data_IF_502920274258
#
_entry.id   IF_502920274258
#
_cell.length_a   1.000
_cell.length_b   1.000
_cell.length_c   1.000
_cell.angle_alpha   90.00
_cell.angle_beta   90.00
_cell.angle_gamma   90.00
#
_symmetry.space_group_name_H-M   'P 1'
#
loop_
_entity.id
_entity.type
_entity.pdbx_description
1 polymer ?
#
# COMPACT_ATOMS: atom_id res chain seq x y z
N UNK A 1 9.58 -26.10 22.25
CA UNK A 1 8.12 -26.06 22.89
C UNK A 1 7.43 -25.64 21.42
N UNK A 2 5.92 -26.02 21.90
CA UNK A 2 5.23 -26.50 20.67
C UNK A 2 4.30 -25.35 20.15
N UNK A 3 4.78 -23.77 20.46
CA UNK A 3 4.03 -22.55 19.99
C UNK A 3 5.08 -22.19 19.47
N UNK A 4 4.69 -21.06 18.22
CA UNK A 4 5.66 -19.86 17.98
C UNK A 4 4.49 -18.87 17.30
N UNK A 5 5.16 -17.72 17.17
CA UNK A 5 4.30 -16.22 17.12
C UNK A 5 5.02 -15.42 15.74
N UNK A 6 4.37 -15.12 14.88
CA UNK A 6 5.00 -14.27 14.10
C UNK A 6 3.74 -13.56 13.33
N UNK A 7 4.83 -11.76 13.16
CA UNK A 7 4.27 -10.98 12.77
C UNK A 7 3.93 -10.34 11.34
N UNK A 8 3.10 -10.25 10.69
CA UNK A 8 2.64 -9.82 10.11
C UNK A 8 1.29 -8.27 9.95
N UNK A 9 1.03 -7.85 8.78
CA UNK A 9 0.20 -6.65 8.84
C UNK A 9 -1.16 -7.20 7.86
N UNK A 10 -2.32 -6.22 8.26
CA UNK A 10 -3.60 -6.17 8.04
C UNK A 10 -3.54 -4.94 6.50
N UNK A 11 -3.96 -4.88 5.72
CA UNK A 11 -4.14 -3.68 4.61
C UNK A 11 -6.04 -2.79 5.36
N UNK A 12 -5.66 -1.89 5.56
CA UNK A 12 -7.02 -1.23 6.16
C UNK A 12 -6.99 0.36 5.07
N UNK A 13 -7.24 0.53 3.76
CA UNK A 13 -6.98 1.76 3.17
C UNK A 13 -5.25 1.98 3.34
N UNK A 14 -5.30 3.11 3.60
CA UNK A 14 -3.78 3.46 3.54
C UNK A 14 -3.54 3.56 5.12
N UNK A 15 -3.87 2.40 5.95
CA UNK A 15 -3.32 2.10 7.30
C UNK A 15 -3.19 0.84 6.96
N UNK A 16 -1.97 0.07 7.90
CA UNK A 16 -1.51 -0.90 7.78
C UNK A 16 -1.50 -1.64 9.01
N UNK A 17 -2.19 -1.89 10.49
CA UNK A 17 -2.79 -2.54 11.43
C UNK A 17 -1.48 -3.76 11.65
N UNK A 18 -1.27 -4.12 12.81
CA UNK A 18 -0.41 -4.98 12.81
C UNK A 18 -1.08 -6.15 13.10
N UNK A 19 -0.83 -7.48 12.50
CA UNK A 19 -1.28 -8.79 13.16
C UNK A 19 -0.57 -9.95 13.20
N UNK A 20 -0.85 -10.33 14.85
CA UNK A 20 -0.21 -11.29 15.28
C UNK A 20 -0.41 -12.79 14.67
N UNK A 21 0.00 -13.93 14.20
CA UNK A 21 -0.17 -14.95 13.85
C UNK A 21 0.58 -16.01 15.01
N UNK A 22 -0.37 -16.57 15.51
CA UNK A 22 0.02 -17.05 16.37
C UNK A 22 -0.27 -18.84 16.11
N UNK A 23 1.14 -19.80 16.09
CA UNK A 23 0.50 -21.21 15.85
C UNK A 23 0.76 -22.13 17.08
N UNK A 24 0.13 -23.09 17.45
CA UNK A 24 0.07 -24.39 18.31
C UNK A 24 0.26 -25.12 17.69
N UNK A 25 0.89 -26.53 17.70
CA UNK A 25 0.79 -27.75 17.59
C UNK A 25 0.87 -28.29 18.81
N UNK A 26 -0.53 -28.65 18.77
CA UNK A 26 -0.64 -29.98 20.06
C UNK A 26 -0.85 -31.59 19.69
N UNK A 27 -0.84 -32.43 20.27
CA UNK A 27 -0.81 -33.66 19.83
C UNK A 27 -2.35 -34.40 19.71
N UNK A 28 -2.53 -35.25 19.19
CA UNK A 28 -3.72 -35.76 18.43
C UNK A 28 -3.66 -35.98 17.14
N UNK A 29 -4.75 -36.59 16.27
CA UNK A 29 -5.17 -36.40 14.80
C UNK A 29 -4.75 -35.16 14.20
N UNK A 30 -4.09 -35.29 12.78
CA UNK A 30 -4.02 -34.60 11.70
C UNK A 30 -4.92 -33.69 11.61
N UNK A 31 -5.30 -32.64 12.19
CA UNK A 31 -6.36 -31.70 11.78
C UNK A 31 -5.63 -29.91 11.78
N UNK A 32 -6.16 -29.21 10.78
CA UNK A 32 -5.43 -27.98 10.97
C UNK A 32 -6.73 -26.83 11.04
N UNK A 33 -7.12 -25.75 11.56
CA UNK A 33 -7.83 -24.97 12.66
C UNK A 33 -7.17 -23.51 12.49
N UNK A 34 -7.89 -23.10 11.59
CA UNK A 34 -7.36 -21.72 11.24
C UNK A 34 -8.58 -20.61 12.13
N UNK A 35 -8.32 -19.56 13.01
CA UNK A 35 -9.29 -18.83 13.86
C UNK A 35 -8.89 -17.41 13.22
N UNK A 36 -10.26 -16.69 12.77
CA UNK A 36 -10.10 -15.30 12.39
C UNK A 36 -10.01 -15.23 11.35
N UNK A 37 -10.35 -16.18 10.29
CA UNK A 37 -10.65 -15.94 8.42
C UNK A 37 -11.85 -16.06 8.57
N UNK A 38 -12.47 -15.98 7.35
CA UNK A 38 -13.75 -16.79 6.34
C UNK A 38 -13.27 -18.67 6.14
N UNK A 39 -14.45 -19.01 6.37
CA UNK A 39 -14.01 -20.51 5.87
C UNK A 39 -13.50 -20.77 4.24
N UNK A 40 -14.05 -20.13 3.54
CA UNK A 40 -13.62 -20.57 1.73
C UNK A 40 -12.08 -19.85 1.84
N UNK A 41 -11.51 -18.75 2.65
CA UNK A 41 -10.04 -18.56 2.72
C UNK A 41 -9.25 -19.61 3.55
N UNK A 42 -10.16 -20.36 4.42
CA UNK A 42 -9.09 -21.16 5.18
C UNK A 42 -9.22 -21.99 4.55
N UNK A 43 -9.93 -22.66 4.01
CA UNK A 43 -10.12 -23.83 3.54
C UNK A 43 -8.76 -23.65 2.25
N UNK A 44 -8.84 -22.49 1.25
CA UNK A 44 -7.71 -22.16 0.02
C UNK A 44 -6.36 -22.38 0.91
N UNK A 45 -6.53 -21.35 1.82
CA UNK A 45 -4.66 -21.46 2.80
C UNK A 45 -4.34 -22.65 3.02
N UNK A 46 -5.01 -23.58 3.49
CA UNK A 46 -4.58 -24.85 3.89
C UNK A 46 -3.92 -25.56 2.95
N UNK A 47 -4.66 -25.48 1.86
CA UNK A 47 -3.86 -26.49 0.66
C UNK A 47 -3.35 -26.13 0.03
N UNK A 48 -2.89 -24.58 -0.06
CA UNK A 48 -1.25 -23.77 -0.46
C UNK A 48 -0.73 -23.60 0.54
N UNK A 49 -0.70 -23.54 1.76
CA UNK A 49 0.37 -23.43 2.78
C UNK A 49 0.93 -24.71 2.51
N UNK A 50 0.08 -26.01 2.84
CA UNK A 50 0.53 -27.14 2.83
C UNK A 50 1.70 -28.08 1.34
N UNK A 51 1.03 -27.74 0.12
CA UNK A 51 1.56 -27.89 -0.73
C UNK A 51 2.93 -27.04 -1.08
N UNK A 52 3.05 -25.35 -0.64
CA UNK A 52 3.99 -25.00 -0.52
C UNK A 52 5.03 -25.32 0.71
N UNK A 53 4.97 -25.64 1.62
CA UNK A 53 5.98 -26.42 2.70
C UNK A 53 5.97 -27.54 2.20
N UNK A 54 5.39 -28.66 1.80
CA UNK A 54 6.00 -29.79 1.15
C UNK A 54 6.74 -29.64 -0.33
N UNK A 55 7.13 -29.21 -1.27
CA UNK A 55 7.18 -28.36 -2.49
C UNK A 55 8.43 -27.86 -2.25
N UNK A 56 8.57 -27.33 -0.93
CA UNK A 56 9.99 -26.14 -0.83
C UNK A 56 10.85 -26.80 0.06
N UNK A 57 10.57 -28.33 0.50
CA UNK A 57 11.43 -29.92 0.54
C UNK A 57 11.12 -29.70 2.20
N UNK A 58 10.27 -29.39 3.21
CA UNK A 58 9.97 -29.29 4.31
C UNK A 58 8.74 -30.03 4.76
N UNK A 59 8.90 -30.79 5.87
CA UNK A 59 8.14 -32.00 6.57
C UNK A 59 6.36 -30.69 6.92
N UNK A 60 5.49 -31.40 6.71
CA UNK A 60 4.20 -30.74 7.01
C UNK A 60 3.80 -31.61 8.35
N UNK A 61 3.44 -30.97 9.71
CA UNK A 61 3.76 -32.09 10.57
C UNK A 61 2.29 -32.81 10.40
N UNK A 62 1.94 -33.85 10.71
CA UNK A 62 0.76 -34.82 10.94
C UNK A 62 0.26 -34.85 12.63
N UNK A 63 0.58 -33.30 12.74
CA UNK A 63 -0.14 -33.49 14.11
C UNK A 63 -1.59 -32.34 14.03
N UNK A 64 -1.89 -32.41 15.28
CA UNK A 64 -3.16 -31.15 15.19
C UNK A 64 -2.38 -29.84 15.31
N UNK A 65 -2.87 -28.79 14.46
CA UNK A 65 -2.74 -27.15 14.34
C UNK A 65 -3.55 -26.23 14.58
N UNK A 66 -3.31 -25.53 15.62
CA UNK A 66 -4.29 -24.57 15.78
C UNK A 66 -3.30 -23.12 15.77
N UNK A 67 -3.93 -22.16 14.61
CA UNK A 67 -4.02 -21.10 14.16
C UNK A 67 -4.55 -19.78 14.59
N UNK A 68 -4.02 -18.80 15.26
CA UNK A 68 -4.67 -17.99 15.43
C UNK A 68 -3.96 -16.17 14.94
N UNK A 69 -5.12 -16.01 14.48
CA UNK A 69 -5.15 -14.43 13.61
C UNK A 69 -5.49 -13.59 14.57
N UNK A 70 -4.65 -12.64 15.70
CA UNK A 70 -5.27 -11.34 16.33
C UNK A 70 -4.66 -10.07 15.90
N UNK A 71 -5.70 -9.08 15.41
CA UNK A 71 -7.26 -8.81 16.38
C UNK A 71 -7.74 -9.38 15.42
N UNK A 72 -8.90 -9.74 16.11
CA UNK A 72 -10.31 -10.84 15.10
C UNK A 72 -11.04 -9.37 14.34
N UNK A 73 -11.06 -8.26 15.02
CA UNK A 73 -12.03 -6.91 14.42
C UNK A 73 -11.24 -6.38 12.78
N UNK A 74 -10.32 -6.79 12.16
CA UNK A 74 -9.88 -6.31 11.58
C UNK A 74 -10.63 -7.19 10.15
N UNK A 75 -10.43 -6.95 9.05
CA UNK A 75 -10.55 -7.23 7.52
C UNK A 75 -9.48 -8.17 7.74
N UNK A 76 -9.24 -9.46 7.46
CA UNK A 76 -8.22 -10.48 7.20
C UNK A 76 -8.03 -10.70 5.40
N UNK A 77 -7.08 -10.38 4.78
CA UNK A 77 -7.44 -10.70 3.33
C UNK A 77 -6.33 -12.20 4.04
N UNK A 78 -7.13 -13.69 2.86
CA UNK A 78 -6.50 -14.59 3.70
C UNK A 78 -5.43 -15.19 2.93
N UNK A 79 -5.18 -14.40 1.36
CA UNK A 79 -4.05 -14.73 0.48
C UNK A 79 -2.48 -14.55 1.20
N UNK A 80 -2.45 -13.09 1.47
CA UNK A 80 -1.46 -12.59 2.05
C UNK A 80 -0.47 -13.10 2.91
N UNK A 81 -1.61 -13.85 4.15
CA UNK A 81 -1.39 -14.75 5.26
C UNK A 81 -0.24 -15.89 5.20
N UNK A 82 -0.27 -16.35 4.06
CA UNK A 82 0.04 -17.81 3.72
C UNK A 82 1.78 -17.80 4.18
N UNK A 83 2.68 -16.71 3.68
CA UNK A 83 4.09 -16.96 3.84
C UNK A 83 3.76 -16.56 6.21
N UNK A 84 2.94 -15.81 6.40
CA UNK A 84 3.95 -16.17 8.14
C UNK A 84 2.89 -17.17 8.68
N UNK A 85 1.93 -17.51 7.93
CA UNK A 85 1.44 -18.54 8.31
C UNK A 85 2.49 -20.38 8.21
N UNK A 86 2.92 -20.86 7.13
CA UNK A 86 3.94 -21.40 6.56
C UNK A 86 5.00 -21.49 7.60
N UNK A 87 5.74 -20.20 7.91
CA UNK A 87 6.92 -19.75 9.07
C UNK A 87 6.44 -20.22 10.34
N UNK A 88 5.23 -20.06 10.29
CA UNK A 88 4.77 -20.27 12.11
C UNK A 88 4.45 -21.79 11.98
N UNK A 89 4.45 -22.31 11.16
CA UNK A 89 3.93 -23.87 11.33
C UNK A 89 5.52 -24.52 11.42
N UNK A 90 6.24 -24.31 10.65
CA UNK A 90 7.71 -24.37 10.48
C UNK A 90 8.38 -24.38 11.88
N UNK A 91 8.58 -23.13 12.63
CA UNK A 91 8.82 -22.32 14.17
C UNK A 91 8.39 -23.55 14.59
N UNK A 92 6.76 -23.74 14.72
CA UNK A 92 6.01 -24.40 15.96
C UNK A 92 6.45 -26.20 15.57
N UNK A 93 6.78 -26.24 14.42
CA UNK A 93 7.00 -27.77 14.64
C UNK A 93 8.79 -28.49 14.71
N UNK A 94 9.36 -27.54 15.15
CA UNK A 94 10.97 -27.07 15.53
C UNK A 94 11.87 -27.77 14.35
N UNK A 95 11.12 -27.15 13.30
CA UNK A 95 11.99 -27.09 11.85
C UNK A 95 13.03 -25.69 12.06
N UNK A 96 12.52 -25.07 12.43
CA UNK A 96 13.15 -23.60 12.23
C UNK A 96 13.51 -23.33 13.70
N UNK A 97 14.72 -22.47 13.85
CA UNK A 97 14.78 -22.06 15.37
C UNK A 97 13.78 -21.11 16.01
N UNK A 98 13.82 -21.37 17.20
CA UNK A 98 12.64 -20.55 17.73
C UNK A 98 12.75 -18.99 17.75
N UNK A 99 12.47 -17.93 18.12
CA UNK A 99 12.71 -16.94 18.42
C UNK A 99 13.30 -15.71 17.32
N UNK A 100 13.78 -16.61 16.14
CA UNK A 100 14.48 -16.22 14.95
C UNK A 100 13.89 -14.54 14.28
N UNK A 101 12.28 -14.92 14.45
CA UNK A 101 11.50 -13.79 13.39
C UNK A 101 11.03 -12.84 14.39
N UNK A 102 10.98 -12.38 15.50
CA UNK A 102 10.75 -11.38 16.46
C UNK A 102 10.76 -9.88 15.96
N UNK A 103 11.80 -9.79 15.13
CA UNK A 103 12.19 -8.46 14.46
C UNK A 103 11.37 -8.14 13.28
N UNK A 104 10.99 -9.35 12.84
CA UNK A 104 10.76 -9.51 11.31
C UNK A 104 8.91 -10.11 11.03
N UNK A 105 8.61 -8.72 10.01
CA UNK A 105 7.39 -9.06 9.43
C UNK A 105 7.34 -9.63 8.14
N UNK A 106 6.53 -10.68 7.87
CA UNK A 106 6.31 -11.31 6.59
C UNK A 106 5.33 -11.34 6.03
N UNK A 107 5.55 -11.26 4.73
CA UNK A 107 4.10 -10.77 3.59
C UNK A 107 4.26 -11.58 2.54
N UNK A 108 3.16 -12.15 2.40
CA UNK A 108 3.55 -12.66 0.95
C UNK A 108 2.33 -14.11 0.75
N UNK A 109 1.51 -13.96 -0.43
CA UNK A 109 1.25 -14.82 -0.85
C UNK A 109 2.06 -16.34 -1.26
N UNK A 110 1.06 -17.66 -1.19
CA UNK A 110 2.20 -18.52 -1.74
C UNK A 110 1.58 -19.63 -2.24
N UNK A 111 2.44 -19.83 -3.40
CA UNK A 111 1.73 -20.37 -4.35
C UNK A 111 2.05 -22.13 -3.74
N UNK A 112 1.62 -23.15 -4.65
CA UNK A 112 1.35 -24.52 -4.48
C UNK A 112 3.21 -24.89 -4.55
N UNK A 113 3.71 -24.20 -5.24
CA UNK A 113 5.19 -24.72 -5.24
C UNK A 113 6.02 -24.13 -4.36
N UNK A 114 5.60 -23.52 -4.23
CA UNK A 114 6.36 -22.60 -2.67
C UNK A 114 6.95 -21.14 -3.15
N UNK A 115 6.48 -21.04 -4.59
CA UNK A 115 6.76 -19.44 -4.76
C UNK A 115 6.31 -18.57 -4.20
N UNK A 116 6.46 -17.66 -3.54
CA UNK A 116 5.82 -15.78 -2.93
C UNK A 116 5.68 -15.29 -3.90
N UNK A 117 4.32 -15.46 -3.94
CA UNK A 117 3.46 -13.85 -4.81
C UNK A 117 3.13 -12.64 -4.36
N UNK A 118 3.36 -11.94 -5.55
CA UNK A 118 3.66 -10.21 -5.04
C UNK A 118 1.95 -9.76 -4.69
N UNK A 119 1.97 -8.82 -3.43
CA UNK A 119 0.81 -8.32 -3.22
C UNK A 119 0.31 -7.32 -2.87
N UNK A 120 -0.79 -6.56 -3.07
CA UNK A 120 -1.31 -5.25 -3.13
C UNK A 120 -0.92 -4.44 -1.71
N UNK A 121 -0.68 -3.04 -2.33
CA UNK A 121 -0.37 -2.56 -0.81
C UNK A 121 0.65 -2.18 -0.13
N UNK A 122 1.90 -2.78 -0.94
CA UNK A 122 2.77 -3.96 -0.15
C UNK A 122 3.70 -1.98 0.32
N UNK A 123 3.63 -1.23 -0.31
CA UNK A 123 4.33 -0.10 0.15
C UNK A 123 3.60 0.45 1.51
N UNK A 124 2.31 0.45 1.61
CA UNK A 124 1.70 0.50 2.83
C UNK A 124 2.08 0.33 4.08
N UNK A 125 2.12 -1.54 3.32
CA UNK A 125 2.89 -2.04 4.94
C UNK A 125 4.06 -2.26 4.78
N UNK A 126 5.03 -1.67 3.90
CA UNK A 126 6.24 -1.33 4.42
C UNK A 126 6.57 -0.46 4.97
N UNK A 127 5.87 1.28 4.81
CA UNK A 127 5.64 2.39 5.54
C UNK A 127 5.06 2.07 7.28
N UNK A 128 4.53 1.47 7.53
CA UNK A 128 3.88 0.91 8.45
C UNK A 128 4.58 0.36 9.74
N UNK A 129 5.67 -1.08 8.76
CA UNK A 129 6.97 -1.60 8.96
C UNK A 129 8.04 -0.84 9.82
N UNK A 130 8.34 0.60 8.92
CA UNK A 130 9.08 1.20 8.68
C UNK A 130 9.00 1.94 9.81
N UNK A 131 7.69 2.48 10.72
CA UNK A 131 7.44 2.98 11.89
C UNK A 131 7.64 2.35 12.76
N UNK A 132 7.27 1.03 13.12
CA UNK A 132 7.55 0.06 13.93
C UNK A 132 8.86 0.14 14.14
N UNK A 133 9.86 0.30 13.74
CA UNK A 133 11.36 -0.21 13.03
C UNK A 133 11.60 -1.82 13.19
N UNK A 134 10.98 -2.58 12.30
CA UNK A 134 10.85 -3.74 11.99
C UNK A 134 11.85 -4.04 10.92
N UNK A 135 12.03 -5.40 10.30
CA UNK A 135 12.65 -5.44 9.08
C UNK A 135 11.39 -6.28 8.35
N UNK A 136 11.10 -6.15 6.93
CA UNK A 136 10.20 -6.60 6.22
C UNK A 136 10.95 -7.41 5.36
N UNK A 137 9.94 -8.85 5.28
CA UNK A 137 10.41 -10.49 4.30
C UNK A 137 8.97 -10.06 3.39
N UNK A 138 9.22 -9.94 2.00
CA UNK A 138 7.69 -9.94 0.90
C UNK A 138 9.13 -10.01 -0.59
N UNK A 139 7.68 -9.96 -1.39
CA UNK A 139 8.11 -10.90 -2.59
C UNK A 139 9.36 -9.97 -3.77
N UNK A 140 10.14 -10.47 -3.93
CA UNK A 140 10.86 -9.93 -5.23
C UNK A 140 10.45 -8.56 -5.99
N UNK A 141 8.99 -9.19 -6.56
CA UNK A 141 8.60 -8.22 -7.78
C UNK A 141 7.52 -6.93 -6.96
N UNK A 142 7.77 -7.06 -5.48
CA UNK A 142 6.85 -5.49 -4.77
C UNK A 142 8.67 -4.85 -4.08
N UNK A 143 9.50 -5.21 -4.26
CA UNK A 143 11.26 -4.78 -3.89
C UNK A 143 11.48 -3.06 -3.92
N UNK A 144 11.12 -3.14 -5.92
CA UNK A 144 11.08 -2.00 -6.26
C UNK A 144 10.88 -0.72 -5.65
N UNK A 145 9.06 -0.82 -5.31
CA UNK A 145 8.60 0.52 -4.54
C UNK A 145 8.94 0.61 -3.49
N UNK A 146 9.56 -0.49 -2.81
CA UNK A 146 9.88 -0.55 -1.13
C UNK A 146 11.12 0.27 -0.83
N UNK A 147 12.23 -0.21 -2.29
CA UNK A 147 13.54 0.23 -1.82
C UNK A 147 13.77 2.00 -1.94
N UNK A 148 12.79 2.60 -2.31
CA UNK A 148 12.99 4.12 -2.02
C UNK A 148 12.69 4.38 -0.77
N UNK A 149 12.34 3.47 0.54
CA UNK A 149 12.04 3.86 1.73
C UNK A 149 13.52 4.12 2.54
N UNK A 150 13.80 5.48 3.00
CA UNK A 150 14.54 5.38 3.89
C UNK A 150 14.56 4.50 5.38
N UNK A 151 16.00 3.84 5.60
CA UNK A 151 15.72 3.12 7.23
C UNK A 151 15.36 1.99 6.92
N UNK A 152 14.43 1.23 6.22
CA UNK A 152 13.87 -0.14 6.41
C UNK A 152 14.38 -0.93 5.72
N UNK A 153 15.16 -2.04 6.63
CA UNK A 153 15.36 -3.34 6.30
C UNK A 153 14.54 -4.64 5.63
N UNK A 154 14.87 -4.33 3.85
CA UNK A 154 13.92 -4.86 2.93
C UNK A 154 14.52 -6.11 2.64
N UNK A 155 13.73 -7.22 2.97
CA UNK A 155 14.51 -8.73 2.68
C UNK A 155 13.61 -9.31 1.31
N UNK A 156 13.81 -8.80 -0.06
CA UNK A 156 12.70 -9.67 -0.77
C UNK A 156 13.33 -10.95 -1.11
N UNK A 157 12.51 -11.65 -1.07
CA UNK A 157 11.93 -13.03 -1.43
C UNK A 157 11.53 -13.65 -2.46
N UNK A 158 11.88 -14.74 -3.05
CA UNK A 158 11.07 -15.38 -4.00
C UNK A 158 10.53 -16.85 -3.75
N UNK A 159 10.61 -17.12 -3.07
CA UNK A 159 10.85 -18.61 -2.66
C UNK A 159 10.92 -18.85 -0.97
N UNK A 160 9.43 -19.61 -0.65
CA UNK A 160 9.65 -19.79 0.77
C UNK A 160 10.75 -20.67 1.56
N UNK A 161 11.47 -21.44 0.45
CA UNK A 161 12.69 -21.78 1.42
C UNK A 161 14.07 -21.05 1.53
N UNK A 162 13.77 -19.67 0.79
CA UNK A 162 14.86 -18.48 0.75
C UNK A 162 14.83 -18.15 1.87
N UNK A 163 13.79 -18.24 2.52
CA UNK A 163 13.30 -17.34 3.79
C UNK A 163 13.74 -18.44 5.17
N UNK A 164 13.55 -20.01 4.81
CA UNK A 164 13.76 -20.93 5.95
C UNK A 164 15.31 -20.87 5.98
N UNK A 165 16.00 -20.95 4.82
CA UNK A 165 17.33 -21.21 4.84
C UNK A 165 18.43 -20.24 5.64
N UNK A 166 17.78 -18.83 5.05
CA UNK A 166 18.02 -17.29 5.89
C UNK A 166 18.29 -18.01 7.50
N UNK A 167 16.91 -18.00 7.95
CA UNK A 167 16.23 -18.81 9.64
C UNK A 167 17.99 -19.39 10.13
N UNK A 168 18.00 -20.58 8.61
CA UNK A 168 18.48 -22.24 9.24
C UNK A 168 20.28 -21.33 9.27
N UNK A 169 20.91 -20.17 8.73
CA UNK A 169 21.98 -19.91 8.83
C UNK A 169 22.13 -20.57 7.26
N UNK A 170 21.72 -21.55 6.58
CA UNK A 170 22.29 -21.79 5.04
C UNK A 170 22.80 -20.54 3.83
N UNK A 171 21.80 -19.97 4.18
CA UNK A 171 21.94 -19.16 3.08
C UNK A 171 21.59 -17.86 3.87
N UNK A 172 22.32 -16.32 3.81
CA UNK A 172 21.88 -15.29 4.15
C UNK A 172 20.93 -14.74 2.93
N UNK A 173 19.70 -13.66 3.25
CA UNK A 173 19.09 -12.82 2.23
C UNK A 173 19.93 -11.79 2.35
N UNK A 174 19.86 -11.28 0.78
CA UNK A 174 20.67 -9.72 0.45
C UNK A 174 18.87 -8.83 1.06
N UNK A 175 19.97 -8.16 1.63
CA UNK A 175 18.96 -6.69 1.79
C UNK A 175 18.96 -6.15 0.85
N UNK A 176 17.32 -5.39 0.22
CA UNK A 176 16.96 -4.34 -1.12
C UNK A 176 18.27 -3.26 -0.75
N UNK A 177 18.96 -2.86 -1.36
CA UNK A 177 19.73 -1.44 -1.39
C UNK A 177 19.02 -0.35 -1.70
N UNK A 178 19.06 0.87 -1.00
CA UNK A 178 17.89 1.98 -1.40
C UNK A 178 18.56 2.21 -2.92
N UNK A 179 17.48 2.33 -3.73
CA UNK A 179 18.14 2.54 -5.41
C UNK A 179 18.08 3.89 -5.54
N UNK A 180 19.14 4.82 -5.43
CA UNK A 180 19.82 5.60 -5.34
C UNK A 180 19.43 6.22 -7.12
N UNK A 181 18.60 5.76 -7.76
CA UNK A 181 18.18 6.17 -8.70
C UNK A 181 16.67 7.47 -9.07
N UNK A 182 17.43 8.27 -8.73
CA UNK A 182 16.74 9.97 -9.18
C UNK A 182 17.28 9.74 -10.42
N UNK A 183 16.70 9.10 -11.07
CA UNK A 183 16.69 9.19 -12.78
C UNK A 183 15.78 10.66 -12.80
N UNK A 184 16.06 11.58 -12.45
CA UNK A 184 15.48 13.03 -12.82
C UNK A 184 15.66 12.75 -14.48
N UNK A 185 14.66 12.19 -15.25
CA UNK A 185 14.32 12.54 -17.16
C UNK A 185 13.62 14.11 -16.31
N UNK A 186 14.46 14.75 -17.24
CA UNK A 186 14.15 16.63 -17.09
C UNK A 186 13.32 16.69 -17.76
N UNK A 187 11.67 16.55 -16.72
CA UNK A 187 10.73 16.48 -17.49
C UNK A 187 10.37 18.41 -18.06
N UNK A 188 10.55 17.81 -19.33
CA UNK A 188 10.59 19.18 -19.98
C UNK A 188 9.53 20.01 -19.75
N UNK A 189 8.37 19.82 -18.74
CA UNK A 189 7.32 20.81 -18.49
C UNK A 189 6.95 20.56 -17.56
N UNK A 190 6.15 21.16 -16.48
CA UNK A 190 5.25 21.08 -14.86
C UNK A 190 4.48 21.28 -15.12
N UNK A 191 3.68 20.37 -14.69
CA UNK A 191 2.15 20.69 -13.98
C UNK A 191 1.62 22.20 -13.78
N UNK A 192 3.01 23.42 -12.96
CA UNK A 192 2.68 24.49 -12.98
C UNK A 192 3.30 25.43 -14.13
N UNK A 193 2.97 24.38 -15.40
CA UNK A 193 3.20 25.26 -16.34
C UNK A 193 2.04 25.09 -17.51
N UNK A 194 0.78 24.55 -16.88
CA UNK A 194 -0.60 24.45 -17.52
C UNK A 194 -1.18 25.28 -16.68
N UNK A 195 -1.19 26.34 -18.01
CA UNK A 195 -2.21 27.76 -17.44
C UNK A 195 -3.88 27.98 -18.13
N UNK A 196 -4.88 27.72 -17.36
CA UNK A 196 -6.45 28.29 -17.90
C UNK A 196 -6.93 26.98 -18.10
N UNK A 197 -6.10 25.78 -17.79
CA UNK A 197 -7.22 23.92 -17.61
C UNK A 197 -7.04 23.88 -16.14
N UNK A 198 -7.74 24.63 -14.93
CA UNK A 198 -7.71 24.18 -13.61
C UNK A 198 -8.56 22.70 -13.35
N UNK A 199 -9.37 22.49 -14.21
CA UNK A 199 -10.16 21.22 -13.59
C UNK A 199 -9.63 20.25 -14.63
N UNK A 200 -8.81 19.83 -15.52
CA UNK A 200 -7.99 19.23 -16.15
C UNK A 200 -6.51 18.75 -15.29
N UNK A 201 -6.09 19.85 -14.78
CA UNK A 201 -4.61 19.81 -13.60
C UNK A 201 -5.35 19.28 -12.59
N UNK A 202 -6.25 19.50 -11.92
CA UNK A 202 -7.28 18.71 -10.54
C UNK A 202 -7.31 17.72 -10.64
N UNK A 203 -7.79 17.44 -11.98
CA UNK A 203 -8.16 15.64 -11.68
C UNK A 203 -6.86 15.38 -11.89
N UNK A 204 -6.21 15.76 -13.30
CA UNK A 204 -4.38 15.06 -12.72
C UNK A 204 -3.68 14.68 -11.60
N UNK A 205 -4.15 15.64 -10.74
CA UNK A 205 -3.27 16.02 -9.16
C UNK A 205 -4.31 14.97 -8.62
N UNK A 206 -5.68 14.74 -8.55
CA UNK A 206 -6.52 13.98 -7.60
C UNK A 206 -5.71 12.24 -8.07
N UNK A 207 -5.86 12.19 -9.12
CA UNK A 207 -5.28 10.62 -10.18
C UNK A 207 -4.28 10.13 -9.43
N UNK A 208 -3.20 11.37 -9.40
CA UNK A 208 -1.34 11.08 -9.58
C UNK A 208 -1.58 10.79 -7.55
N UNK A 209 -2.71 11.44 -6.86
CA UNK A 209 -2.55 10.68 -5.08
C UNK A 209 -3.74 9.48 -5.04
N UNK A 210 -3.30 8.80 -6.38
CA UNK A 210 -4.15 7.63 -6.37
C UNK A 210 -5.84 7.06 -6.06
N UNK A 211 -6.67 8.40 -6.14
CA UNK A 211 -7.79 8.76 -5.86
C UNK A 211 -8.73 7.93 -7.13
N UNK A 212 -8.32 8.22 -8.27
CA UNK A 212 -9.39 7.52 -9.37
C UNK A 212 -8.72 7.34 -10.81
N UNK A 213 -8.72 6.18 -11.56
CA UNK A 213 -8.16 6.12 -12.88
C UNK A 213 -8.75 7.21 -13.99
N UNK A 214 -7.97 7.99 -14.16
CA UNK A 214 -8.53 9.59 -15.26
C UNK A 214 -8.30 9.32 -16.94
N UNK A 215 -9.66 9.21 -17.33
CA UNK A 215 -9.78 9.11 -19.02
C UNK A 215 -10.04 10.91 -19.20
N UNK A 216 -9.42 11.27 -19.74
CA UNK A 216 -9.33 12.46 -20.44
C UNK A 216 -9.82 12.44 -22.06
N UNK A 217 -10.64 13.10 -22.34
CA UNK A 217 -10.98 13.26 -23.31
C UNK A 217 -11.35 14.58 -23.98
N UNK A 218 -10.40 15.19 -24.59
CA UNK A 218 -10.64 16.67 -25.39
C UNK A 218 -11.02 16.37 -27.30
N UNK A 219 -12.01 16.97 -27.42
CA UNK A 219 -12.30 16.81 -28.61
C UNK A 219 -11.38 17.68 -29.71
N UNK A 220 -10.73 18.70 -29.34
CA UNK A 220 -9.76 19.46 -30.18
C UNK A 220 -7.72 19.32 -30.15
N UNK A 221 -7.71 18.24 -28.96
CA UNK A 221 -6.07 17.77 -28.31
C UNK A 221 -6.23 16.53 -28.71
N UNK A 222 -5.52 16.04 -29.41
CA UNK A 222 -5.29 14.51 -29.85
C UNK A 222 -4.10 14.00 -28.58
N UNK A 223 -4.51 14.08 -27.43
CA UNK A 223 -3.61 13.62 -26.06
C UNK A 223 -4.27 12.59 -25.52
N UNK A 224 -3.95 10.85 -25.87
CA UNK A 224 -4.51 10.53 -25.32
C UNK A 224 -3.59 9.41 -24.60
N UNK A 225 -3.49 10.00 -23.22
CA UNK A 225 -3.15 9.07 -21.92
C UNK A 225 -4.13 8.05 -21.81
N UNK A 226 -3.11 7.17 -21.73
CA UNK A 226 -3.09 5.96 -21.47
C UNK A 226 -2.11 5.29 -19.86
N UNK A 227 -2.57 4.84 -19.05
CA UNK A 227 -1.94 5.29 -17.57
C UNK A 227 -1.16 3.58 -17.40
N UNK A 228 -0.41 2.97 -17.93
CA UNK A 228 0.09 1.65 -17.26
C UNK A 228 -0.26 1.61 -15.88
N UNK A 229 -0.28 0.45 -15.15
CA UNK A 229 0.20 0.70 -13.61
C UNK A 229 1.10 0.51 -13.22
N UNK A 230 1.68 1.14 -13.49
CA UNK A 230 2.97 1.25 -13.04
C UNK A 230 3.96 2.41 -12.27
N UNK A 231 3.13 3.29 -12.29
CA UNK A 231 3.45 4.84 -11.88
C UNK A 231 2.84 5.20 -10.82
N UNK A 232 3.01 4.81 -9.68
CA UNK A 232 2.99 5.35 -8.11
C UNK A 232 4.22 5.65 -7.52
N UNK A 233 5.40 5.51 -7.76
CA UNK A 233 6.40 5.86 -6.49
C UNK A 233 7.43 7.51 -6.90
N UNK A 234 7.04 7.75 -7.88
CA UNK A 234 8.20 8.73 -8.14
C UNK A 234 7.64 10.43 -7.70
N UNK A 235 6.11 10.41 -7.94
CA UNK A 235 5.58 11.48 -7.30
C UNK A 235 5.42 12.01 -5.74
N UNK A 236 6.27 11.18 -5.19
CA UNK A 236 6.05 10.93 -3.43
C UNK A 236 7.58 12.14 -3.12
N UNK A 237 7.88 12.52 -3.48
CA UNK A 237 9.28 13.82 -3.21
C UNK A 237 8.58 15.02 -3.97
N UNK A 238 7.53 15.08 -4.99
CA UNK A 238 7.05 16.08 -5.22
C UNK A 238 5.43 16.72 -4.29
N UNK A 239 5.45 15.98 -4.05
CA UNK A 239 3.64 16.20 -2.57
C UNK A 239 4.53 16.04 -1.48
N UNK A 240 5.78 16.13 -0.79
CA UNK A 240 6.47 16.68 0.37
C UNK A 240 7.12 17.63 0.24
N UNK A 241 7.33 18.10 -0.91
CA UNK A 241 7.70 19.53 -0.81
C UNK A 241 7.14 20.62 -0.97
N UNK A 242 6.27 19.76 -2.01
CA UNK A 242 4.27 20.65 -1.96
C UNK A 242 3.64 21.02 -0.44
N UNK A 243 3.26 19.84 0.60
CA UNK A 243 2.94 19.80 1.85
C UNK A 243 4.28 20.93 2.73
N UNK A 244 5.39 20.85 2.38
CA UNK A 244 6.41 21.57 3.26
C UNK A 244 6.02 23.03 3.12
N UNK A 245 6.01 23.27 1.67
CA UNK A 245 5.91 24.46 1.45
C UNK A 245 4.53 25.15 1.47
N UNK A 246 3.08 24.35 1.77
CA UNK A 246 1.88 24.69 2.14
C UNK A 246 1.90 24.95 3.84
N UNK A 247 2.51 23.77 4.60
CA UNK A 247 2.86 24.56 5.84
C UNK A 247 2.95 25.52 6.59
N UNK A 248 4.39 25.84 5.34
CA UNK A 248 5.07 27.27 6.14
C UNK A 248 4.41 28.58 5.25
N UNK A 249 3.25 28.55 4.30
CA UNK A 249 2.87 29.73 3.82
C UNK A 249 1.05 29.33 4.98
N UNK A 250 0.90 28.61 5.37
CA UNK A 250 -0.26 28.49 6.38
C UNK A 250 0.35 29.39 7.69
N UNK A 251 1.85 28.90 8.18
CA UNK A 251 1.80 29.83 9.42
C UNK A 251 2.57 30.90 9.01
N UNK A 252 2.38 31.02 8.01
CA UNK A 252 3.19 32.84 7.25
C UNK A 252 2.01 33.68 7.57
N UNK A 253 1.04 33.16 6.63
CA UNK A 253 0.00 33.66 6.55
C UNK A 253 -1.00 33.71 8.33
N UNK A 254 -0.81 33.00 9.14
CA UNK A 254 -1.48 33.06 10.64
C UNK A 254 -0.48 33.90 10.90
N UNK A 255 0.93 34.50 10.67
CA UNK A 255 1.76 35.25 11.67
C UNK A 255 1.05 36.45 10.91
N UNK A 256 1.47 36.79 9.69
CA UNK A 256 0.87 37.79 9.04
C UNK A 256 -0.69 38.19 9.70
N UNK A 257 -1.48 37.84 9.76
CA UNK A 257 -2.91 37.94 10.23
C UNK A 257 -2.64 38.66 11.66
N UNK A 258 -1.76 38.15 12.37
CA UNK A 258 -1.54 38.12 14.06
C UNK A 258 -0.98 39.78 14.33
N UNK A 259 -0.13 39.76 13.20
CA UNK A 259 1.03 40.90 13.72
C UNK A 259 0.18 41.90 12.59
N UNK A 260 -0.78 41.83 11.82
CA UNK A 260 -1.47 43.02 11.05
C UNK A 260 -2.22 44.05 11.83
N UNK A 261 -2.44 44.10 13.00
CA UNK A 261 -3.38 45.08 13.48
C UNK A 261 -3.16 46.44 14.11
N UNK A 262 -2.39 46.93 13.14
CA UNK A 262 -1.69 48.38 13.81
C UNK A 262 -1.74 49.06 12.34
N UNK A 263 -2.74 50.76 12.14
CA UNK A 263 -2.66 51.70 11.31
C UNK A 263 -3.33 51.84 10.46
N UNK A 264 -4.41 52.47 9.58
CA UNK A 264 -5.19 52.86 8.57
C UNK A 264 -4.55 54.20 8.11
N UNK A 265 -4.43 54.02 6.28
CA UNK A 265 -4.43 55.46 5.94
C UNK A 265 -4.76 54.86 4.39
N UNK A 266 -5.80 55.92 3.87
CA UNK A 266 -6.33 55.83 2.37
C UNK A 266 -5.78 55.52 1.25
N UNK A 267 -5.84 56.22 0.29
CA UNK A 267 -6.73 56.18 -0.92
C UNK A 267 -8.00 55.94 -1.28
N UNK A 268 -8.90 56.56 -1.56
CA UNK A 268 -9.52 57.07 -2.77
C UNK A 268 -9.81 56.45 -3.81
N UNK A 269 -11.03 56.04 -4.45
CA UNK A 269 -12.05 55.11 -5.29
C UNK A 269 -12.31 56.21 -6.78
N UNK A 270 -11.91 55.16 -7.49
CA UNK A 270 -12.61 55.76 -8.73
C UNK A 270 -13.57 54.52 -10.11
N UNK A 271 -14.54 54.49 -10.34
CA UNK A 271 -15.54 53.89 -11.46
C UNK A 271 -15.22 52.39 -11.72
N UNK A 272 -16.03 51.40 -11.66
CA UNK A 272 -17.49 51.44 -12.68
C UNK A 272 -15.84 49.72 -13.71
N UNK A 273 -16.96 49.05 -13.69
CA UNK A 273 -18.34 47.83 -14.38
C UNK A 273 -18.46 46.84 -13.63
N UNK A 274 -19.64 46.81 -12.53
CA UNK A 274 -20.06 45.39 -12.05
C UNK A 274 -21.69 45.45 -13.02
N UNK A 275 -21.79 44.54 -13.77
CA UNK A 275 -23.58 44.30 -14.20
C UNK A 275 -23.34 42.85 -14.39
N UNK A 276 -24.16 42.15 -13.13
CA UNK A 276 -24.93 41.08 -13.39
C UNK A 276 -24.86 39.73 -13.62
N UNK A 277 -24.41 39.02 -12.07
CA UNK A 277 -25.28 38.07 -12.13
C UNK A 277 -26.41 38.02 -11.56
N UNK A 278 -27.15 37.34 -12.15
CA UNK A 278 -28.67 36.96 -12.54
C UNK A 278 -29.26 36.24 -13.43
N UNK A 279 -28.81 35.25 -13.32
CA UNK A 279 -30.07 33.91 -13.98
C UNK A 279 -29.20 32.84 -13.12
N UNK A 280 -29.95 31.83 -12.27
CA UNK A 280 -30.19 30.97 -11.83
C UNK A 280 -31.40 30.33 -12.14
N UNK A 281 -32.39 29.80 -12.53
CA UNK A 281 -33.55 29.18 -12.42
C UNK A 281 -34.31 28.98 -13.85
N UNK A 282 -34.66 28.11 -13.95
CA UNK A 282 -35.60 27.49 -15.19
C UNK A 282 -34.82 27.39 -16.48
N UNK A 283 -34.80 26.30 -17.15
CA UNK A 283 -35.30 25.56 -18.43
C UNK A 283 -34.80 24.02 -18.22
N UNK A 284 -35.55 23.23 -17.58
CA UNK A 284 -35.85 21.76 -18.62
C UNK A 284 -36.91 21.52 -18.72
N UNK A 285 -36.72 21.11 -19.83
CA UNK A 285 -38.29 20.39 -20.46
C UNK A 285 -39.21 21.52 -21.15
N UNK A 286 -38.62 20.79 -22.60
CA UNK A 286 -39.74 20.23 -23.71
C UNK A 286 -39.12 20.48 -25.21
N UNK A 287 -39.10 19.67 -26.14
CA UNK A 287 -39.15 19.93 -27.30
C UNK A 287 -39.31 18.30 -27.93
N UNK A 288 -40.90 17.96 -27.96
CA UNK A 288 -41.28 17.16 -28.45
C UNK A 288 -42.29 17.39 -30.03
N UNK A 289 -41.89 17.30 -30.86
CA UNK A 289 -42.74 17.07 -31.98
C UNK A 289 -44.29 16.90 -32.08
N UNK A 290 -44.92 17.80 -32.85
CA UNK A 290 -46.10 17.98 -33.06
C UNK A 290 -46.21 18.33 -34.55
N UNK A 291 -46.71 18.10 -35.60
CA UNK A 291 -46.68 18.28 -37.24
C UNK A 291 -47.87 19.25 -37.28
N UNK A 292 -47.81 19.82 -38.24
CA UNK A 292 -49.55 20.04 -39.16
C UNK A 292 -49.58 21.41 -40.23
N UNK A 293 -49.59 21.26 -41.42
CA UNK A 293 -49.93 21.30 -42.84
C UNK A 293 -49.38 20.45 -43.83
#
# INVERSE_FOLDING_TARGET
>A
MSFSKIYTRGLLGLHAPLIEVEVHVSQGLPSLTIVGLAEAAVRESKDRVRSAIINSGFQFPTKRLTINLAPADLPKDGSRLDLPIALGILIASGQLPENCTEDFEFIGELALDGHVRPVSGALTLAMACQQAQHKIVLPVDNSQDISHLPNLECYPVNHLKEVCEHFLGTQKLAHAQPSDHSNEMPYKFDLADVKGQLRPRRALEIAAAGAIPCSLKDHQAQVKLYWPHACLPFYRHFLLKKLLKLQVFILFQIHHILLGSVHFARPTIQHQQLHWLGAVVSSTNKSEFTQIN
#
